data_IF_768958552667
#
_entry.id   IF_768958552667
#
_cell.length_a   1.000
_cell.length_b   1.000
_cell.length_c   1.000
_cell.angle_alpha   90.00
_cell.angle_beta   90.00
_cell.angle_gamma   90.00
#
_symmetry.space_group_name_H-M   'P 1'
#
loop_
_entity.id
_entity.type
_entity.pdbx_description
1 polymer ?
#
# COMPACT_ATOMS: atom_id res chain seq x y z
N UNK A 1 50.53 -1.09 -5.63
CA UNK A 1 50.88 -0.90 -4.21
C UNK A 1 50.06 -0.22 -3.76
N UNK A 2 49.32 -0.53 -2.88
CA UNK A 2 48.64 -0.51 -1.13
C UNK A 2 48.33 1.19 -1.01
N UNK A 3 46.78 0.73 -1.28
CA UNK A 3 45.86 2.29 -0.60
C UNK A 3 45.43 2.06 0.05
N UNK A 4 45.56 0.83 1.18
CA UNK A 4 45.44 0.85 2.30
C UNK A 4 45.70 1.16 3.33
N UNK A 5 46.65 2.14 3.96
CA UNK A 5 47.03 2.63 5.15
C UNK A 5 46.50 4.13 5.23
N UNK A 6 46.01 3.67 6.41
CA UNK A 6 45.34 4.50 7.77
C UNK A 6 43.79 5.33 7.63
N UNK A 7 43.06 4.19 7.62
CA UNK A 7 42.19 4.35 8.41
C UNK A 7 42.62 4.07 9.87
N UNK A 8 42.68 5.33 10.81
CA UNK A 8 43.03 5.06 12.42
C UNK A 8 41.85 4.26 12.88
N UNK A 9 41.62 3.56 14.00
CA UNK A 9 41.03 3.04 14.69
C UNK A 9 39.94 4.04 15.30
N UNK A 10 40.33 4.70 15.40
CA UNK A 10 39.32 5.68 15.85
C UNK A 10 38.04 6.61 14.79
N UNK A 11 38.66 6.45 14.11
CA UNK A 11 37.90 6.75 12.72
C UNK A 11 37.07 5.64 12.33
N UNK A 12 37.56 4.45 12.20
CA UNK A 12 36.67 3.36 11.81
C UNK A 12 35.28 2.99 13.21
N UNK A 13 35.76 3.00 14.66
CA UNK A 13 34.94 3.06 15.53
C UNK A 13 33.95 4.46 15.35
N UNK A 14 34.63 5.29 15.22
CA UNK A 14 33.29 6.22 14.72
C UNK A 14 32.45 5.88 13.92
N UNK A 15 33.12 5.57 12.73
CA UNK A 15 31.85 5.16 11.16
C UNK A 15 31.00 3.91 11.85
N UNK A 16 31.56 2.97 12.92
CA UNK A 16 30.54 2.18 13.30
C UNK A 16 29.58 2.47 14.30
N UNK A 17 30.13 3.64 15.00
CA UNK A 17 28.86 4.19 16.11
C UNK A 17 27.75 4.79 15.26
N UNK A 18 28.09 5.70 13.98
CA UNK A 18 27.16 6.22 13.41
C UNK A 18 26.19 5.31 12.63
N UNK A 19 26.88 3.79 12.36
CA UNK A 19 25.59 3.07 11.74
C UNK A 19 24.99 2.24 12.98
N UNK A 20 25.77 2.10 14.09
CA UNK A 20 24.77 1.58 15.29
C UNK A 20 23.52 2.74 15.83
N UNK A 21 23.92 4.24 15.68
CA UNK A 21 22.96 5.12 15.74
C UNK A 21 22.12 4.87 15.03
N UNK A 22 22.07 5.06 13.38
CA UNK A 22 21.18 4.71 12.67
C UNK A 22 20.04 3.47 12.72
N UNK A 23 20.31 2.28 13.32
CA UNK A 23 19.87 1.33 13.60
C UNK A 23 18.78 1.76 14.51
N UNK A 24 18.88 2.67 15.34
CA UNK A 24 17.85 2.90 16.44
C UNK A 24 16.25 3.71 15.88
N UNK A 25 16.72 3.89 15.00
CA UNK A 25 15.78 4.74 13.95
C UNK A 25 14.76 3.84 12.74
N UNK A 26 15.07 2.88 13.00
CA UNK A 26 14.15 2.29 11.84
C UNK A 26 12.83 2.26 12.65
N UNK A 27 11.66 2.54 11.26
CA UNK A 27 10.81 2.57 11.81
C UNK A 27 10.31 1.06 12.15
N UNK A 28 8.82 0.81 12.89
CA UNK A 28 9.08 -0.52 13.29
C UNK A 28 8.40 -1.55 12.84
N UNK A 29 8.92 -2.63 12.24
CA UNK A 29 8.15 -3.50 10.78
C UNK A 29 6.72 -4.05 12.38
N UNK A 30 5.95 -3.56 11.23
CA UNK A 30 4.47 -3.71 11.93
C UNK A 30 4.24 -5.00 11.60
N UNK A 31 3.29 -5.64 11.82
CA UNK A 31 2.72 -7.14 11.90
C UNK A 31 1.77 -6.96 10.76
N UNK A 32 1.32 -7.70 9.45
CA UNK A 32 0.25 -7.41 8.65
C UNK A 32 -0.75 -8.15 9.34
N UNK A 33 -1.74 -7.76 9.25
CA UNK A 33 -3.15 -8.20 9.39
C UNK A 33 -3.56 -9.02 9.22
N UNK A 34 -4.21 -10.21 9.48
CA UNK A 34 -4.37 -11.91 9.37
C UNK A 34 -3.12 -12.65 8.84
N UNK A 35 -1.84 -12.31 9.02
CA UNK A 35 -0.97 -12.88 8.93
C UNK A 35 0.43 -12.73 9.88
N UNK A 36 1.40 -13.69 10.26
CA UNK A 36 2.43 -13.45 11.29
C UNK A 36 3.45 -12.97 10.25
N UNK A 37 3.16 -12.40 9.04
CA UNK A 37 4.13 -11.20 8.42
C UNK A 37 4.23 -10.41 9.25
N UNK A 38 6.26 -9.86 9.51
CA UNK A 38 6.19 -8.84 9.32
C UNK A 38 6.11 -7.62 8.01
N UNK A 39 5.97 -6.39 8.25
CA UNK A 39 6.43 -5.87 7.02
C UNK A 39 6.95 -4.17 7.59
N UNK A 40 7.63 -3.77 6.46
CA UNK A 40 7.94 -2.37 6.52
C UNK A 40 6.77 -1.48 6.36
N UNK A 41 6.80 -0.71 7.65
CA UNK A 41 5.42 0.59 6.75
C UNK A 41 5.73 1.80 7.63
N UNK A 42 6.73 2.26 6.92
CA UNK A 42 7.15 3.72 7.08
C UNK A 42 5.95 4.77 6.88
N UNK A 43 4.90 4.52 6.09
CA UNK A 43 4.20 5.49 5.86
C UNK A 43 2.53 5.18 6.64
N UNK A 44 2.75 6.90 7.69
CA UNK A 44 1.44 6.89 7.96
C UNK A 44 -0.28 6.46 7.07
N UNK A 45 -0.97 6.14 7.67
CA UNK A 45 -2.17 6.47 7.13
C UNK A 45 -2.78 7.38 6.74
N UNK A 46 -2.71 8.58 7.31
CA UNK A 46 -3.08 10.27 7.22
C UNK A 46 -1.97 10.25 5.86
N UNK A 47 -1.00 9.98 5.76
CA UNK A 47 -0.06 10.37 4.19
C UNK A 47 -0.30 9.78 3.07
N UNK A 48 -1.33 8.29 3.33
CA UNK A 48 -1.33 7.28 2.40
C UNK A 48 -2.80 7.97 1.52
N UNK A 49 -3.50 8.53 2.59
CA UNK A 49 -5.18 9.35 2.30
C UNK A 49 -4.78 10.70 1.84
N UNK A 50 -4.11 11.10 2.34
CA UNK A 50 -3.92 12.46 1.49
C UNK A 50 -3.04 12.50 0.27
N UNK A 51 -3.40 11.25 -0.49
CA UNK A 51 -2.64 10.88 -1.61
C UNK A 51 -3.51 10.20 -2.31
N UNK A 52 -4.17 9.45 -1.66
CA UNK A 52 -5.11 8.56 -2.55
C UNK A 52 -6.21 9.05 -2.67
N UNK A 53 -6.99 9.70 -1.88
CA UNK A 53 -8.56 10.72 -1.85
C UNK A 53 -8.57 11.56 -3.04
N UNK A 54 -7.49 12.54 -3.40
CA UNK A 54 -7.68 13.10 -4.68
C UNK A 54 -7.15 12.65 -5.87
N UNK A 55 -6.34 11.62 -5.92
CA UNK A 55 -6.11 10.73 -6.70
C UNK A 55 -7.55 10.12 -7.38
N UNK A 56 -8.11 9.54 -6.50
CA UNK A 56 -9.48 8.71 -6.47
C UNK A 56 -10.39 9.65 -7.11
N UNK A 57 -10.88 10.90 -6.77
CA UNK A 57 -11.53 11.96 -7.09
C UNK A 57 -11.14 12.86 -8.48
N UNK A 58 -10.02 12.69 -8.36
CA UNK A 58 -9.74 12.69 -10.17
C UNK A 58 -10.10 11.68 -11.09
N UNK A 59 -9.62 10.53 -10.71
CA UNK A 59 -10.04 9.40 -11.41
C UNK A 59 -11.04 8.84 -11.78
N UNK A 60 -12.15 9.50 -10.31
CA UNK A 60 -13.58 9.29 -10.93
C UNK A 60 -14.19 11.03 -12.03
N UNK A 61 -13.75 11.55 -11.79
CA UNK A 61 -13.70 12.57 -12.44
C UNK A 61 -13.37 12.74 -14.37
N UNK A 62 -12.79 11.94 -14.26
CA UNK A 62 -12.18 11.20 -16.01
C UNK A 62 -12.73 9.99 -16.57
N UNK A 63 -13.50 9.28 -15.37
CA UNK A 63 -14.29 8.55 -15.84
C UNK A 63 -16.04 8.58 -15.95
N UNK A 64 -16.12 7.17 -17.31
CA UNK A 64 -17.74 7.56 -17.02
C UNK A 64 -17.98 6.27 -16.23
N UNK A 65 -19.12 6.36 -15.04
CA UNK A 65 -19.28 5.96 -14.12
C UNK A 65 -20.73 5.52 -14.56
N UNK A 66 -20.85 4.38 -14.39
CA UNK A 66 -22.79 3.11 -14.20
C UNK A 66 -22.78 3.88 -12.63
N UNK A 67 -24.22 4.66 -12.87
CA UNK A 67 -24.90 4.12 -11.54
C UNK A 67 -26.21 3.60 -11.38
N UNK A 68 -26.99 3.02 -10.57
CA UNK A 68 -28.38 2.96 -10.95
C UNK A 68 -28.66 1.50 -11.35
N UNK A 69 -27.99 0.92 -12.01
CA UNK A 69 -27.98 -0.64 -12.43
C UNK A 69 -28.21 -1.38 -11.70
N UNK A 70 -28.54 -2.69 -11.71
CA UNK A 70 -28.40 -3.95 -11.14
C UNK A 70 -27.56 -4.20 -10.51
N UNK A 71 -25.97 -4.52 -11.53
CA UNK A 71 -24.61 -4.79 -11.55
C UNK A 71 -23.97 -3.70 -10.49
N UNK A 72 -24.20 -1.98 -10.54
CA UNK A 72 -23.84 -1.91 -9.44
C UNK A 72 -24.18 -1.59 -7.89
N UNK A 73 -25.32 -1.75 -8.31
CA UNK A 73 -26.26 -2.02 -6.64
C UNK A 73 -25.56 -3.28 -6.17
N UNK A 74 -25.51 -4.56 -6.75
CA UNK A 74 -25.01 -5.73 -6.31
C UNK A 74 -23.41 -5.21 -6.10
N UNK A 75 -22.52 -4.47 -6.73
CA UNK A 75 -21.30 -4.15 -6.37
C UNK A 75 -21.10 -3.34 -4.94
N UNK A 76 -22.13 -2.63 -5.14
CA UNK A 76 -22.02 -1.38 -3.27
C UNK A 76 -22.67 -2.60 -2.38
N UNK A 77 -23.65 -3.19 -2.45
CA UNK A 77 -24.29 -4.21 -1.58
C UNK A 77 -23.30 -5.26 -1.40
N UNK A 78 -22.67 -6.17 -2.00
CA UNK A 78 -21.36 -7.05 -1.66
C UNK A 78 -20.25 -6.12 -1.01
N UNK A 79 -20.24 -5.02 -1.57
CA UNK A 79 -18.81 -4.10 -0.71
C UNK A 79 -19.27 -3.87 0.60
N UNK A 80 -20.06 -3.62 0.98
CA UNK A 80 -21.00 -3.37 2.45
C UNK A 80 -20.64 -4.61 3.26
N UNK A 81 -21.63 -5.61 2.85
CA UNK A 81 -21.08 -6.55 3.68
C UNK A 81 -19.98 -7.36 3.50
N UNK A 82 -18.86 -7.16 2.98
CA UNK A 82 -17.85 -7.66 3.36
C UNK A 82 -17.15 -6.50 4.41
N UNK A 83 -17.07 -5.15 4.44
CA UNK A 83 -17.39 -3.81 5.41
C UNK A 83 -18.04 -4.46 6.62
N UNK A 84 -18.91 -5.22 6.69
CA UNK A 84 -19.55 -5.75 7.95
C UNK A 84 -19.03 -6.90 8.36
N UNK A 85 -18.36 -7.79 7.79
CA UNK A 85 -17.79 -8.55 7.66
C UNK A 85 -16.69 -8.92 8.68
N UNK A 86 -16.01 -7.70 8.00
CA UNK A 86 -14.34 -7.13 8.68
C UNK A 86 -14.81 -6.94 9.89
N UNK A 87 -15.37 -5.92 10.18
CA UNK A 87 -16.13 -5.36 11.65
C UNK A 87 -16.05 -6.23 12.43
N UNK A 88 -17.46 -7.04 12.02
CA UNK A 88 -17.38 -8.42 12.86
C UNK A 88 -16.52 -9.19 13.54
N UNK A 89 -15.43 -9.65 12.10
CA UNK A 89 -13.97 -10.42 12.23
C UNK A 89 -13.64 -9.68 14.04
N UNK A 90 -13.08 -8.25 13.43
CA UNK A 90 -12.19 -8.08 14.35
C UNK A 90 -12.78 -7.54 16.10
N UNK A 91 -14.05 -7.21 15.62
CA UNK A 91 -14.74 -7.04 17.03
C UNK A 91 -14.74 -8.56 17.85
N UNK A 92 -14.89 -9.59 17.29
CA UNK A 92 -15.36 -11.18 18.04
C UNK A 92 -14.20 -11.60 18.49
N UNK A 93 -13.01 -10.92 18.03
CA UNK A 93 -11.39 -11.29 17.77
C UNK A 93 -11.08 -10.24 18.79
N UNK A 94 -11.39 -9.10 19.31
CA UNK A 94 -11.05 -8.17 20.31
C UNK A 94 -10.30 -7.90 19.89
N UNK A 95 -9.47 -7.79 17.98
CA UNK A 95 -8.38 -7.07 17.87
C UNK A 95 -9.14 -6.09 17.32
N UNK A 96 -8.37 -4.57 17.14
CA UNK A 96 -8.26 -3.17 16.21
C UNK A 96 -8.46 -3.30 15.25
N UNK A 97 -9.98 -2.91 14.50
CA UNK A 97 -9.75 -3.15 13.23
C UNK A 97 -8.91 -1.86 12.26
N UNK A 98 -8.41 -2.63 11.52
CA UNK A 98 -7.25 -1.86 10.26
C UNK A 98 -8.08 -0.40 9.51
N UNK A 99 -9.72 -0.66 9.28
CA UNK A 99 -10.02 -0.55 8.26
C UNK A 99 -11.20 0.21 9.06
N UNK A 100 -11.04 0.66 10.29
CA UNK A 100 -12.09 1.36 11.07
C UNK A 100 -11.99 3.05 10.71
N UNK A 101 -11.04 3.55 10.04
CA UNK A 101 -10.69 4.89 9.24
C UNK A 101 -11.02 5.08 7.58
N UNK A 102 -11.38 3.90 7.65
CA UNK A 102 -11.69 3.59 5.94
C UNK A 102 -12.63 4.72 5.61
N UNK A 103 -12.82 5.27 4.25
CA UNK A 103 -13.47 6.02 3.67
C UNK A 103 -14.00 5.38 2.64
N UNK A 104 -15.35 4.09 3.01
CA UNK A 104 -15.26 3.40 1.93
C UNK A 104 -16.20 3.79 0.79
N UNK A 105 -15.88 3.66 -0.28
CA UNK A 105 -16.81 4.55 -1.61
C UNK A 105 -16.37 2.92 -2.65
N UNK A 106 -17.48 3.08 -3.48
CA UNK A 106 -17.19 1.51 -4.68
C UNK A 106 -17.90 2.46 -5.78
N UNK A 107 -17.31 2.49 -6.91
CA UNK A 107 -17.57 2.77 -8.47
C UNK A 107 -17.74 1.91 -9.27
N UNK A 108 -18.70 1.72 -10.11
CA UNK A 108 -18.25 0.73 -11.21
C UNK A 108 -18.19 2.10 -12.66
N UNK A 109 -17.17 1.79 -13.48
CA UNK A 109 -17.14 2.20 -14.27
C UNK A 109 -16.81 1.86 -16.01
N UNK A 110 -17.62 2.38 -16.67
CA UNK A 110 -18.17 2.30 -18.20
C UNK A 110 -16.72 1.96 -19.00
N UNK A 111 -16.22 0.76 -19.25
CA UNK A 111 -15.39 0.57 -20.16
C UNK A 111 -15.69 -0.57 -19.84
N UNK A 112 -15.74 -1.38 -21.14
CA UNK A 112 -15.88 -2.69 -21.39
C UNK A 112 -14.55 -3.55 -21.83
N UNK A 113 -13.90 -2.79 -21.82
CA UNK A 113 -12.40 -3.44 -22.50
C UNK A 113 -11.30 -3.64 -21.12
N UNK A 114 -11.54 -2.80 -20.62
CA UNK A 114 -10.65 -2.96 -19.29
C UNK A 114 -10.97 -4.06 -18.40
N UNK A 115 -10.48 -5.15 -18.11
CA UNK A 115 -10.72 -6.42 -17.11
C UNK A 115 -10.51 -6.37 -15.96
N UNK A 116 -10.58 -5.42 -14.68
CA UNK A 116 -9.65 -5.30 -13.88
C UNK A 116 -10.81 -5.04 -12.54
N UNK A 117 -10.36 -5.11 -11.22
CA UNK A 117 -10.71 -4.34 -10.17
C UNK A 117 -9.86 -4.03 -9.12
N UNK A 118 -9.82 -3.28 -8.41
CA UNK A 118 -8.92 -2.48 -7.37
C UNK A 118 -9.32 -1.82 -6.41
N UNK A 119 -8.87 -1.76 -5.19
CA UNK A 119 -9.03 -1.35 -3.98
C UNK A 119 -7.41 -0.39 -3.54
N UNK A 120 -7.74 0.91 -3.37
CA UNK A 120 -6.57 1.70 -2.87
C UNK A 120 -7.13 2.22 -1.33
N UNK A 121 -5.73 2.07 -0.88
CA UNK A 121 -5.83 2.52 0.58
C UNK A 121 -7.21 3.71 1.27
N UNK A 122 -7.75 2.96 2.33
CA UNK A 122 -8.39 4.24 2.59
C UNK A 122 -9.90 3.62 1.93
N UNK A 123 -10.26 2.38 1.65
CA UNK A 123 -11.35 1.92 1.14
C UNK A 123 -12.18 2.23 -0.24
N UNK A 124 -11.25 2.96 -1.18
CA UNK A 124 -11.78 3.14 -2.32
C UNK A 124 -11.51 2.12 -3.25
N UNK A 125 -12.56 1.95 -3.82
CA UNK A 125 -12.64 0.62 -4.66
C UNK A 125 -13.15 1.02 -6.26
N UNK A 126 -12.85 0.59 -6.92
CA UNK A 126 -13.67 0.00 -8.56
C UNK A 126 -13.34 -0.86 -9.27
N UNK A 127 -14.63 -1.35 -10.12
CA UNK A 127 -14.81 -1.81 -10.69
C UNK A 127 -14.84 -1.89 -12.43
N UNK A 128 -14.17 -2.28 -13.02
CA UNK A 128 -14.41 -1.93 -14.87
C UNK A 128 -15.74 -2.86 -14.84
N UNK A 129 -16.85 -2.38 -16.30
CA UNK A 129 -17.46 -2.83 -16.79
C UNK A 129 -16.89 -4.66 -17.40
N UNK A 130 -15.93 -4.16 -18.16
CA UNK A 130 -15.31 -5.22 -18.42
C UNK A 130 -14.89 -6.07 -17.44
N UNK A 131 -15.01 -6.40 -16.58
CA UNK A 131 -14.38 -7.30 -15.65
C UNK A 131 -16.24 -8.62 -15.58
N UNK A 132 -17.31 -7.84 -15.37
CA UNK A 132 -18.41 -9.02 -14.66
C UNK A 132 -18.86 -9.57 -15.42
N UNK A 133 -18.32 -9.76 -16.98
CA UNK A 133 -18.71 -11.32 -17.99
C UNK A 133 -17.74 -12.47 -17.15
N UNK A 134 -16.96 -11.64 -16.39
CA UNK A 134 -15.78 -12.72 -16.58
C UNK A 134 -16.30 -13.66 -14.57
N UNK A 135 -17.18 -12.73 -14.18
CA UNK A 135 -16.88 -13.14 -12.64
C UNK A 135 -18.71 -13.58 -12.63
N UNK A 136 -19.47 -13.62 -13.55
CA UNK A 136 -20.52 -14.27 -14.18
C UNK A 136 -21.95 -14.24 -13.09
N UNK A 137 -21.48 -13.70 -11.75
CA UNK A 137 -21.98 -14.01 -10.68
C UNK A 137 -21.54 -13.18 -9.36
N UNK A 138 -22.95 -12.57 -7.90
CA UNK A 138 -22.61 -12.17 -7.11
C UNK A 138 -21.34 -12.78 -6.09
N UNK A 139 -21.14 -14.07 -5.98
CA UNK A 139 -19.96 -14.99 -5.66
C UNK A 139 -18.58 -14.49 -6.32
N UNK A 140 -18.41 -14.25 -7.41
CA UNK A 140 -17.46 -13.70 -8.44
C UNK A 140 -16.73 -12.47 -8.52
N UNK A 141 -17.68 -11.64 -7.84
CA UNK A 141 -17.74 -10.15 -7.60
C UNK A 141 -17.56 -10.13 -6.34
N UNK A 142 -17.62 -11.16 -5.19
CA UNK A 142 -17.65 -11.01 -3.83
C UNK A 142 -16.12 -11.65 -3.78
N UNK A 143 -15.70 -12.74 -4.38
CA UNK A 143 -14.13 -13.34 -3.97
C UNK A 143 -13.27 -12.14 -4.98
N UNK A 144 -13.36 -11.61 -5.81
CA UNK A 144 -12.55 -10.37 -6.76
C UNK A 144 -12.33 -9.12 -5.90
N UNK A 145 -13.50 -8.48 -4.92
CA UNK A 145 -13.70 -7.41 -4.24
C UNK A 145 -13.22 -8.02 -2.68
N UNK A 146 -13.46 -8.80 -2.13
CA UNK A 146 -12.61 -9.88 -1.09
C UNK A 146 -11.09 -9.84 -1.37
N UNK A 147 -10.47 -10.08 -2.42
CA UNK A 147 -8.94 -10.10 -2.77
C UNK A 147 -8.74 -9.05 -2.96
N UNK A 148 -8.90 -7.69 -3.56
CA UNK A 148 -8.73 -6.60 -3.67
C UNK A 148 -8.46 -5.82 -1.85
N UNK A 149 -9.89 -6.05 -1.55
CA UNK A 149 -9.95 -5.24 0.00
C UNK A 149 -8.69 -5.92 0.98
N UNK A 150 -8.91 -7.51 1.11
CA UNK A 150 -7.25 -8.01 1.01
C UNK A 150 -6.18 -7.45 1.18
N UNK A 151 -5.75 -6.78 0.32
CA UNK A 151 -4.96 -5.85 0.07
C UNK A 151 -4.45 -4.91 0.42
N UNK A 152 -6.02 -4.02 0.95
CA UNK A 152 -5.95 -2.89 1.42
C UNK A 152 -5.63 -3.04 2.98
N UNK A 153 -6.19 -4.27 3.24
CA UNK A 153 -6.20 -4.09 4.72
C UNK A 153 -4.12 -4.85 5.31
N UNK A 154 -4.17 -5.63 4.39
CA UNK A 154 -2.82 -6.16 4.29
C UNK A 154 -1.97 -4.63 4.26
N UNK A 155 -2.11 -3.79 3.49
CA UNK A 155 -1.18 -2.77 3.81
C UNK A 155 -0.29 -2.91 2.50
N UNK A 156 -0.65 -3.20 1.69
CA UNK A 156 0.22 -4.03 0.66
C UNK A 156 0.90 -2.72 -0.41
N UNK A 157 0.06 -1.57 -0.17
CA UNK A 157 0.43 -0.40 -1.00
C UNK A 157 1.20 0.20 -0.38
N UNK A 158 1.24 0.30 0.73
CA UNK A 158 2.10 1.39 1.48
C UNK A 158 3.85 0.44 2.23
N UNK A 159 3.59 -1.27 1.99
CA UNK A 159 4.65 -1.66 2.00
C UNK A 159 5.93 -1.54 0.97
N UNK A 160 4.74 -1.44 -0.37
CA UNK A 160 5.82 -1.34 -1.86
C UNK A 160 6.27 0.16 -1.53
N UNK A 161 5.36 1.19 -1.00
CA UNK A 161 5.59 2.62 -1.40
C UNK A 161 6.82 2.39 0.11
N UNK A 162 6.56 2.36 0.53
CA UNK A 162 7.78 2.20 2.10
C UNK A 162 9.06 1.75 1.17
N UNK A 163 8.92 0.54 0.67
CA UNK A 163 10.08 -0.28 -0.11
C UNK A 163 10.72 0.33 -1.39
N UNK A 164 10.26 1.23 -1.71
CA UNK A 164 10.36 2.01 -3.19
C UNK A 164 10.68 3.25 -1.99
N UNK A 165 10.79 3.88 -1.90
CA UNK A 165 11.42 4.86 -0.92
C UNK A 165 12.92 4.91 -0.36
N UNK A 166 13.02 3.55 0.48
CA UNK A 166 14.61 2.72 0.93
C UNK A 166 15.48 2.74 -0.36
N UNK A 167 14.51 2.20 -1.34
CA UNK A 167 15.57 1.84 -2.12
C UNK A 167 16.20 3.11 -3.02
N UNK A 168 15.09 3.89 -3.27
CA UNK A 168 15.39 5.50 -4.09
C UNK A 168 16.27 6.38 -3.03
N UNK A 169 16.32 6.33 -1.90
CA UNK A 169 17.53 7.25 -0.91
C UNK A 169 18.83 6.25 -0.34
N UNK A 170 18.51 4.72 -0.97
CA UNK A 170 19.57 4.28 -0.55
C UNK A 170 20.30 4.07 -2.44
N UNK A 171 20.00 4.21 -3.19
CA UNK A 171 20.71 4.64 -4.76
C UNK A 171 21.31 6.07 -4.62
N UNK A 172 20.21 7.09 -3.81
CA UNK A 172 20.75 8.33 -3.80
C UNK A 172 21.96 8.68 -2.96
N UNK A 173 22.27 7.86 -1.81
CA UNK A 173 23.28 7.59 -0.85
C UNK A 173 24.80 7.30 -1.31
N UNK A 174 24.54 6.05 -2.17
CA UNK A 174 25.25 5.32 -3.08
C UNK A 174 25.91 6.16 -4.02
N UNK A 175 25.42 6.98 -4.83
CA UNK A 175 25.68 8.07 -5.97
C UNK A 175 26.12 9.12 -5.53
N UNK A 176 25.98 9.32 -4.51
CA UNK A 176 26.60 10.67 -3.36
C UNK A 176 27.92 10.33 -2.82
N UNK A 177 28.13 8.75 -2.30
CA UNK A 177 29.24 8.60 -1.92
C UNK A 177 30.30 8.01 -3.07
N UNK A 178 30.14 7.40 -4.30
CA UNK A 178 30.54 7.68 -5.50
C UNK A 178 30.76 8.63 -5.86
N UNK A 179 30.38 9.59 -6.12
CA UNK A 179 30.77 10.84 -6.60
C UNK A 179 31.93 11.71 -5.37
N UNK A 180 31.40 11.74 -3.87
CA UNK A 180 32.47 12.25 -3.32
C UNK A 180 34.06 11.15 -3.47
N UNK A 181 33.79 9.53 -3.58
CA UNK A 181 34.89 9.29 -3.67
C UNK A 181 35.81 9.27 -5.03
N UNK A 182 35.60 9.79 -6.02
CA UNK A 182 35.66 10.23 -7.54
C UNK A 182 36.62 11.72 -7.16
N UNK A 183 36.06 12.84 -6.15
CA UNK A 183 36.76 13.66 -6.49
C UNK A 183 37.98 13.78 -5.36
N UNK A 184 38.45 12.63 -4.92
CA UNK A 184 39.57 12.60 -3.86
C UNK A 184 40.49 11.89 -4.47
N UNK A 185 40.35 12.05 -5.98
CA UNK A 185 41.49 11.37 -6.86
C UNK A 185 41.99 12.58 -7.30
#
# INVERSE_FOLDING_TARGET
>A
MSVFNNISRRKFIYGCSCVCASSLILPSCTEVALSDRQQLNILSDDFLYSRTFPAYNNFKSQSKLITGTSEYNQIVDIGFKIRDAINIYYETNSQEDPTSNFQWEFVLVDDDQTKNAWCMPGGKIAFYSGILPILKNADGVASVMGHEIAHAVARHSAERASTAMITDLGIMALEQFVLLSLIHI
#
